data_IF_391919930897
#
_entry.id   IF_391919930897
#
_cell.length_a   1.000
_cell.length_b   1.000
_cell.length_c   1.000
_cell.angle_alpha   90.00
_cell.angle_beta   90.00
_cell.angle_gamma   90.00
#
_symmetry.space_group_name_H-M   'P 1'
#
loop_
_entity.id
_entity.type
_entity.pdbx_description
1 polymer ?
#
# COMPACT_ATOMS: atom_id res chain seq x y z
N UNK A 1 -12.74 20.90 -31.22
CA UNK A 1 -12.94 22.34 -31.75
C UNK A 1 -11.93 22.71 -29.94
N UNK A 2 -12.00 24.08 -30.30
CA UNK A 2 -11.66 25.08 -29.31
C UNK A 2 -12.56 25.01 -28.05
N UNK A 3 -13.56 24.69 -28.31
CA UNK A 3 -14.53 24.67 -27.42
C UNK A 3 -14.91 23.36 -26.69
N UNK A 4 -14.92 22.26 -27.63
CA UNK A 4 -14.37 20.96 -26.58
C UNK A 4 -13.00 20.76 -25.77
N UNK A 5 -12.23 21.40 -26.20
CA UNK A 5 -10.91 20.86 -25.28
C UNK A 5 -11.59 21.86 -24.11
N UNK A 6 -12.12 23.17 -24.26
CA UNK A 6 -12.34 24.09 -23.02
C UNK A 6 -13.02 23.42 -22.21
N UNK A 7 -14.46 22.37 -22.60
CA UNK A 7 -15.63 21.82 -21.99
C UNK A 7 -14.76 20.86 -20.93
N UNK A 8 -13.92 19.95 -22.01
CA UNK A 8 -13.00 19.04 -20.76
C UNK A 8 -11.74 19.07 -19.70
N UNK A 9 -11.19 20.21 -19.75
CA UNK A 9 -10.53 21.06 -18.87
C UNK A 9 -11.42 21.32 -18.06
N UNK A 10 -12.49 22.16 -17.68
CA UNK A 10 -13.38 22.71 -16.98
C UNK A 10 -13.91 21.87 -16.28
N UNK A 11 -14.10 20.43 -16.86
CA UNK A 11 -14.85 19.20 -16.37
C UNK A 11 -13.74 18.73 -15.10
N UNK A 12 -12.61 18.36 -15.98
CA UNK A 12 -11.54 17.68 -15.21
C UNK A 12 -10.95 18.60 -13.79
N UNK A 13 -10.94 19.77 -14.57
CA UNK A 13 -10.56 20.71 -13.09
C UNK A 13 -11.71 20.83 -11.93
N UNK A 14 -13.08 20.58 -12.05
CA UNK A 14 -14.39 20.45 -11.41
C UNK A 14 -14.00 19.08 -10.85
N UNK A 15 -13.68 18.02 -11.65
CA UNK A 15 -13.51 17.00 -10.80
C UNK A 15 -12.38 17.10 -9.04
N UNK A 16 -11.39 17.49 -9.35
CA UNK A 16 -10.07 17.84 -9.16
C UNK A 16 -10.19 19.28 -8.26
N UNK A 17 -11.43 20.00 -7.96
CA UNK A 17 -11.34 20.98 -7.44
C UNK A 17 -10.42 22.51 -7.21
N UNK A 18 -10.00 22.32 -8.44
CA UNK A 18 -8.86 23.39 -9.34
C UNK A 18 -9.25 24.56 -10.15
N UNK A 19 -10.82 24.27 -10.44
CA UNK A 19 -10.95 25.32 -11.27
C UNK A 19 -10.69 27.10 -11.22
N UNK A 20 -10.27 27.30 -9.93
CA UNK A 20 -9.85 28.92 -9.32
C UNK A 20 -8.55 29.07 -9.97
N UNK A 21 -7.78 27.64 -9.88
CA UNK A 21 -6.08 27.42 -10.66
C UNK A 21 -6.10 27.65 -12.01
N UNK A 22 -7.20 27.27 -12.61
CA UNK A 22 -6.98 27.30 -14.74
C UNK A 22 -5.71 28.68 -14.93
N UNK A 23 -5.69 29.84 -14.33
CA UNK A 23 -5.07 30.42 -14.69
C UNK A 23 -4.04 30.75 -14.31
N UNK A 24 -3.43 30.07 -13.62
CA UNK A 24 -2.31 30.51 -12.49
C UNK A 24 -1.13 29.34 -13.18
N UNK A 25 0.09 29.88 -13.49
CA UNK A 25 1.13 28.88 -14.15
C UNK A 25 1.40 28.51 -13.09
N UNK A 26 2.02 27.01 -13.86
CA UNK A 26 2.88 26.08 -12.55
C UNK A 26 3.74 26.24 -11.18
N UNK A 27 4.47 27.28 -11.32
CA UNK A 27 5.26 27.81 -10.38
C UNK A 27 4.79 28.42 -9.64
N UNK A 28 3.75 29.14 -9.44
CA UNK A 28 2.64 29.59 -8.42
C UNK A 28 1.42 28.44 -7.66
N UNK A 29 1.75 27.44 -7.81
CA UNK A 29 1.01 26.40 -7.02
C UNK A 29 1.70 25.38 -6.30
N UNK A 30 1.06 25.27 -5.26
CA UNK A 30 1.44 24.34 -4.22
C UNK A 30 2.06 23.20 -4.66
N UNK A 31 2.40 22.20 -4.11
CA UNK A 31 2.61 20.83 -4.40
C UNK A 31 1.70 19.85 -5.00
N UNK A 32 0.20 19.61 -3.58
CA UNK A 32 -0.94 19.13 -3.62
C UNK A 32 -1.35 19.52 -5.33
N UNK A 33 -1.30 21.17 -5.21
CA UNK A 33 -2.02 21.94 -6.45
C UNK A 33 -1.30 21.25 -8.05
N UNK A 34 -0.58 21.49 -7.64
CA UNK A 34 0.52 20.68 -9.01
C UNK A 34 0.38 19.36 -9.10
N UNK A 35 0.26 18.46 -8.12
CA UNK A 35 -0.29 17.31 -8.30
C UNK A 35 -1.54 17.06 -8.93
N UNK A 36 -2.60 17.86 -8.48
CA UNK A 36 -4.06 17.86 -8.96
C UNK A 36 -3.81 18.04 -10.52
N UNK A 37 -3.41 18.66 -11.11
CA UNK A 37 -2.94 19.18 -11.81
C UNK A 37 -2.46 18.05 -13.41
N UNK A 38 -1.37 17.36 -12.53
CA UNK A 38 -0.96 16.44 -13.34
C UNK A 38 -2.04 15.19 -13.34
N UNK A 39 -2.82 15.14 -12.31
CA UNK A 39 -4.19 14.04 -12.44
C UNK A 39 -5.08 14.72 -13.46
N UNK A 40 -5.30 16.11 -14.00
CA UNK A 40 -6.35 16.36 -14.10
C UNK A 40 -6.02 16.22 -15.79
N UNK A 41 -4.21 16.56 -16.45
CA UNK A 41 -3.74 15.97 -17.56
C UNK A 41 -3.97 14.85 -17.79
N UNK A 42 -4.12 13.81 -16.78
CA UNK A 42 -4.60 12.69 -17.00
C UNK A 42 -5.91 12.17 -17.07
N UNK A 43 -6.89 12.82 -16.72
CA UNK A 43 -8.25 12.83 -17.07
C UNK A 43 -8.45 13.40 -18.20
N UNK A 44 -8.47 14.44 -18.75
CA UNK A 44 -8.90 15.12 -20.02
C UNK A 44 -8.18 13.78 -21.26
N UNK A 45 -7.68 13.08 -21.29
CA UNK A 45 -7.31 11.97 -21.89
C UNK A 45 -8.22 11.23 -21.84
N UNK A 46 -9.45 10.87 -21.04
CA UNK A 46 -10.25 9.75 -20.46
C UNK A 46 -9.78 8.39 -21.30
N UNK A 47 -8.31 7.91 -20.16
CA UNK A 47 -7.57 6.66 -20.23
C UNK A 47 -8.55 5.73 -20.07
N UNK A 48 -8.07 4.22 -21.14
CA UNK A 48 -8.81 3.24 -20.04
C UNK A 48 -8.85 2.34 -19.03
N UNK A 49 -6.76 3.07 -18.68
CA UNK A 49 -5.98 2.84 -17.66
C UNK A 49 -5.28 3.64 -16.98
N UNK A 50 -5.26 4.28 -16.02
CA UNK A 50 -4.46 5.31 -15.23
C UNK A 50 -3.03 4.58 -14.19
N UNK A 51 -2.01 5.02 -14.69
CA UNK A 51 -0.87 4.46 -14.31
C UNK A 51 -0.41 5.46 -13.57
N UNK A 52 -0.25 5.30 -11.97
CA UNK A 52 0.36 6.40 -11.02
C UNK A 52 1.54 5.56 -10.47
N UNK A 53 2.92 6.55 -11.00
CA UNK A 53 4.03 5.57 -9.97
C UNK A 53 4.28 6.43 -9.00
N UNK A 54 4.12 5.84 -8.12
CA UNK A 54 4.82 6.64 -6.56
C UNK A 54 3.91 8.45 -6.36
N UNK A 55 3.12 8.27 -7.07
CA UNK A 55 2.43 9.63 -7.56
C UNK A 55 2.24 11.14 -6.17
N UNK A 56 3.35 10.07 -4.52
CA UNK A 56 2.29 11.17 -3.30
C UNK A 56 3.84 10.82 -2.83
N UNK A 57 4.93 10.37 -3.23
CA UNK A 57 6.19 10.27 -2.57
C UNK A 57 6.82 11.48 -2.07
N UNK A 58 6.42 12.43 -2.54
CA UNK A 58 7.20 14.29 -2.68
C UNK A 58 6.48 14.86 -1.78
N UNK A 59 5.23 14.57 -1.02
CA UNK A 59 4.28 15.28 -0.84
C UNK A 59 4.82 14.84 1.27
N UNK A 60 4.45 16.13 2.19
CA UNK A 60 4.29 16.25 3.13
C UNK A 60 3.18 15.21 3.55
N UNK A 61 3.29 14.32 5.55
CA UNK A 61 2.23 13.97 5.96
C UNK A 61 0.67 14.06 5.86
N UNK A 62 0.25 15.33 5.69
CA UNK A 62 -0.64 15.75 5.84
C UNK A 62 -1.21 15.86 4.27
N UNK A 63 -0.57 16.39 3.98
CA UNK A 63 -1.06 16.55 2.37
C UNK A 63 -1.00 15.45 1.31
N UNK A 64 -0.41 13.92 1.61
CA UNK A 64 -0.53 12.72 1.33
C UNK A 64 -2.01 12.36 2.06
N UNK A 65 -1.98 12.42 2.99
CA UNK A 65 -3.24 11.82 3.40
C UNK A 65 -4.62 12.49 2.78
N UNK A 66 -4.64 13.24 2.59
CA UNK A 66 -5.75 14.11 1.74
C UNK A 66 -5.48 14.00 0.19
N UNK A 67 -4.65 13.83 0.04
CA UNK A 67 -4.23 13.22 -1.93
C UNK A 67 -4.80 11.69 -1.85
N UNK A 68 -4.79 10.99 -0.80
CA UNK A 68 -4.74 9.58 -1.20
C UNK A 68 -6.74 9.62 -0.80
N UNK A 69 -7.01 10.12 -0.44
CA UNK A 69 -8.36 10.69 -0.11
C UNK A 69 -9.15 11.13 -1.18
N UNK A 70 -8.53 11.67 -2.23
CA UNK A 70 -8.77 12.43 -3.39
C UNK A 70 -8.66 11.20 -4.48
N UNK A 71 -7.82 11.03 -4.74
CA UNK A 71 -7.13 9.53 -5.71
C UNK A 71 -8.68 8.77 -5.70
N UNK A 72 -9.02 8.13 -4.47
CA UNK A 72 -9.84 6.89 -3.93
C UNK A 72 -11.19 7.63 -4.44
N UNK A 73 -11.31 9.27 -4.22
CA UNK A 73 -12.66 9.75 -5.04
C UNK A 73 -12.98 10.06 -6.26
N UNK A 74 -11.79 9.82 -6.96
CA UNK A 74 -11.45 9.72 -8.11
C UNK A 74 -11.91 8.62 -8.95
N UNK A 75 -11.11 7.71 -8.49
CA UNK A 75 -11.44 6.34 -9.08
C UNK A 75 -12.56 6.16 -8.76
N UNK A 76 -13.30 5.85 -7.72
CA UNK A 76 -14.54 5.84 -7.56
C UNK A 76 -15.82 6.16 -8.31
N UNK A 77 -15.09 7.34 -8.94
CA UNK A 77 -16.64 8.40 -10.22
C UNK A 77 -16.12 8.25 -11.06
N UNK A 78 -14.65 7.68 -11.31
CA UNK A 78 -14.51 7.41 -12.64
C UNK A 78 -14.48 5.81 -13.08
N UNK A 79 -14.94 5.18 -12.11
CA UNK A 79 -14.89 3.95 -12.61
C UNK A 79 -14.16 3.02 -13.35
N UNK A 80 -12.45 3.70 -13.60
CA UNK A 80 -11.91 3.26 -14.49
C UNK A 80 -10.75 2.69 -13.98
N UNK A 81 -9.77 1.60 -14.18
CA UNK A 81 -8.50 0.90 -13.60
C UNK A 81 -7.95 1.75 -13.35
N UNK A 82 -6.95 1.37 -12.40
CA UNK A 82 -5.92 2.30 -11.60
C UNK A 82 -4.98 1.30 -11.28
N UNK A 83 -3.85 1.68 -11.79
CA UNK A 83 -2.29 0.63 -11.59
C UNK A 83 -1.67 2.09 -10.88
N UNK A 84 -1.31 1.66 -9.71
CA UNK A 84 -0.78 2.60 -8.31
C UNK A 84 0.56 1.89 -8.03
N UNK A 85 1.69 2.24 -8.27
CA UNK A 85 2.98 1.71 -7.14
C UNK A 85 3.39 2.54 -6.43
N UNK A 86 3.75 1.80 -5.61
CA UNK A 86 3.80 2.71 -4.10
C UNK A 86 4.87 1.97 -2.88
N UNK A 87 5.86 2.56 -2.18
CA UNK A 87 6.32 1.60 -1.51
C UNK A 87 5.63 1.99 0.02
N UNK A 88 4.88 3.11 0.12
CA UNK A 88 3.97 3.29 1.36
C UNK A 88 2.92 2.17 1.64
N UNK A 89 2.92 0.90 2.30
CA UNK A 89 2.07 0.12 2.51
C UNK A 89 0.63 0.72 3.47
N UNK A 90 0.68 1.68 3.90
CA UNK A 90 -0.92 2.06 3.77
C UNK A 90 -1.61 2.82 2.82
N UNK A 91 -0.69 3.81 1.80
CA UNK A 91 -1.60 3.88 0.93
C UNK A 91 -2.05 2.61 -0.15
N UNK A 92 -1.29 1.55 -0.26
CA UNK A 92 -1.37 0.01 -0.52
C UNK A 92 -2.74 -0.64 0.41
N UNK A 93 -2.50 -0.52 1.37
CA UNK A 93 -3.57 -1.09 1.97
C UNK A 93 -5.08 -0.67 2.11
N UNK A 94 -5.08 0.71 1.79
CA UNK A 94 -6.49 1.51 2.35
C UNK A 94 -6.85 2.02 0.68
N UNK A 95 -6.26 1.74 -0.25
CA UNK A 95 -6.64 2.33 -1.28
C UNK A 95 -7.27 1.15 -2.74
N UNK A 96 -6.15 0.48 -2.52
CA UNK A 96 -6.01 -0.81 -3.57
C UNK A 96 -7.36 -1.54 -3.30
N UNK A 97 -8.08 -2.25 -3.92
CA UNK A 97 -8.95 -3.45 -4.50
C UNK A 97 -8.08 -4.29 -4.13
N UNK A 98 -7.22 -4.83 -5.14
CA UNK A 98 -6.24 -5.70 -4.98
C UNK A 98 -4.39 -5.06 -5.07
N UNK A 99 -3.59 -5.84 -4.33
CA UNK A 99 -2.49 -5.50 -3.98
C UNK A 99 -1.49 -6.52 -4.64
N UNK A 100 -0.34 -6.07 -5.27
CA UNK A 100 0.47 -7.12 -5.76
C UNK A 100 1.60 -6.80 -5.23
N UNK A 101 2.52 -7.97 -4.19
CA UNK A 101 3.39 -7.84 -3.42
C UNK A 101 4.75 -8.01 -4.16
N UNK A 102 5.52 -7.10 -4.44
CA UNK A 102 6.61 -7.98 -5.68
C UNK A 102 8.10 -7.95 -4.47
N UNK A 103 8.89 -8.63 -4.66
CA UNK A 103 10.58 -8.67 -4.37
C UNK A 103 11.59 -8.95 -5.53
N UNK A 104 12.30 -8.17 -5.88
CA UNK A 104 13.47 -8.57 -7.15
C UNK A 104 12.90 -8.71 -8.22
N UNK A 105 11.72 -7.76 -8.61
CA UNK A 105 10.83 -8.32 -9.99
C UNK A 105 10.04 -9.31 -10.06
N UNK A 106 10.41 -10.28 -8.81
CA UNK A 106 9.16 -11.10 -8.78
C UNK A 106 8.42 -11.02 -7.83
N UNK A 107 6.64 -11.63 -8.64
CA UNK A 107 5.44 -11.60 -7.78
C UNK A 107 5.64 -12.47 -6.74
N UNK A 108 5.03 -11.68 -5.52
CA UNK A 108 5.28 -13.01 -4.16
C UNK A 108 3.90 -13.23 -3.92
N UNK A 109 2.91 -12.46 -3.70
CA UNK A 109 1.14 -12.43 -3.49
C UNK A 109 0.98 -11.36 -4.39
N UNK A 110 -0.58 -12.21 -4.97
CA UNK A 110 -1.21 -10.90 -5.45
C UNK A 110 -2.84 -11.51 -4.90
N UNK A 111 -3.60 -10.34 -3.99
CA UNK A 111 -4.78 -10.69 -3.25
C UNK A 111 -5.75 -9.32 -2.36
N UNK A 112 -6.35 -9.55 -1.91
CA UNK A 112 -7.18 -8.42 -1.66
C UNK A 112 -6.29 -7.86 0.17
N UNK A 113 -6.31 -6.62 0.13
CA UNK A 113 -5.39 -6.23 1.37
C UNK A 113 -5.83 -7.28 2.46
N UNK A 114 -7.42 -7.61 2.69
CA UNK A 114 -7.53 -8.58 3.61
C UNK A 114 -7.27 -9.34 3.83
N UNK A 115 -6.80 -10.26 3.03
CA UNK A 115 -6.18 -11.51 2.65
C UNK A 115 -4.55 -11.69 2.60
N UNK A 116 -3.93 -10.69 2.42
CA UNK A 116 -2.32 -10.37 2.36
C UNK A 116 -2.02 -10.37 3.57
N UNK A 117 -2.79 -9.32 4.69
CA UNK A 117 -2.39 -9.41 6.49
C UNK A 117 -2.94 -10.72 6.59
N UNK A 118 -3.93 -11.28 6.53
CA UNK A 118 -4.48 -12.45 7.03
C UNK A 118 -3.54 -13.96 6.76
N UNK A 119 -3.60 -14.05 5.85
CA UNK A 119 -3.13 -15.27 5.13
C UNK A 119 -1.58 -14.96 3.85
N UNK A 120 -0.98 -14.39 4.62
CA UNK A 120 0.50 -14.03 3.72
C UNK A 120 1.53 -15.52 3.36
N UNK A 121 1.52 -15.79 2.31
CA UNK A 121 1.69 -16.72 1.44
C UNK A 121 2.94 -17.50 2.01
N UNK A 122 4.08 -16.43 2.26
CA UNK A 122 5.54 -16.55 2.37
C UNK A 122 6.27 -15.77 3.80
N UNK A 123 7.10 -15.91 3.97
CA UNK A 123 8.14 -15.09 5.32
C UNK A 123 8.06 -13.75 4.78
N UNK A 124 8.63 -13.32 3.69
CA UNK A 124 8.68 -12.54 3.35
C UNK A 124 7.12 -11.34 3.16
N UNK A 125 6.37 -11.98 2.87
CA UNK A 125 4.85 -11.09 2.47
C UNK A 125 4.46 -11.53 3.99
N UNK A 126 4.61 -12.33 5.04
CA UNK A 126 3.93 -11.80 6.72
C UNK A 126 4.78 -10.90 7.18
N UNK A 127 6.38 -10.89 6.90
CA UNK A 127 7.16 -9.31 7.39
C UNK A 127 7.09 -8.45 7.01
N UNK A 128 6.49 -8.06 5.48
CA UNK A 128 6.62 -7.18 4.86
C UNK A 128 5.22 -6.23 4.84
N UNK A 129 4.36 -6.91 5.09
CA UNK A 129 2.62 -6.31 5.11
C UNK A 129 2.41 -6.33 6.43
N UNK A 130 2.09 -5.53 7.14
CA UNK A 130 1.11 -4.75 8.74
C UNK A 130 2.29 -3.79 9.18
N UNK A 131 1.38 -2.65 10.08
CA UNK A 131 2.16 -1.96 10.79
C UNK A 131 1.45 -2.08 12.38
N UNK A 132 2.15 -2.53 12.90
CA UNK A 132 3.49 -2.90 13.30
C UNK A 132 3.80 -4.54 12.08
N UNK A 133 5.27 -4.64 12.42
CA UNK A 133 5.22 -5.83 11.30
C UNK A 133 5.25 -7.22 11.67
N UNK A 134 5.04 -8.51 11.37
CA UNK A 134 4.96 -9.59 11.77
C UNK A 134 6.29 -9.80 12.83
N UNK A 135 5.96 -10.56 14.39
CA UNK A 135 7.14 -11.17 15.16
C UNK A 135 7.50 -12.51 14.18
N UNK A 136 8.53 -12.60 14.13
CA UNK A 136 9.64 -14.00 14.06
C UNK A 136 10.37 -14.38 14.69
N UNK A 137 10.06 -15.66 15.49
CA UNK A 137 10.88 -15.94 16.69
C UNK A 137 11.66 -17.39 15.81
N UNK A 138 12.58 -17.67 15.85
CA UNK A 138 13.50 -18.72 15.66
C UNK A 138 12.88 -20.01 16.73
N UNK A 139 12.87 -21.01 16.35
CA UNK A 139 12.10 -22.30 17.43
C UNK A 139 12.35 -23.54 16.47
N UNK A 140 12.47 -24.20 17.65
CA UNK A 140 12.71 -25.71 17.37
C UNK A 140 11.75 -26.82 17.34
N UNK A 141 10.94 -27.14 16.93
CA UNK A 141 10.05 -27.94 16.71
C UNK A 141 10.14 -29.24 17.12
N UNK A 142 9.81 -29.87 18.95
CA UNK A 142 10.59 -31.09 18.97
C UNK A 142 8.95 -32.25 19.11
N UNK A 143 9.19 -33.09 18.73
CA UNK A 143 8.16 -34.21 19.28
C UNK A 143 8.64 -35.42 20.24
N UNK A 144 7.38 -34.98 21.68
CA UNK A 144 7.84 -36.16 22.70
C UNK A 144 6.09 -36.61 22.80
N UNK A 145 6.33 -38.27 22.61
CA UNK A 145 5.18 -39.14 22.22
C UNK A 145 4.56 -38.53 21.17
N UNK A 146 3.28 -38.62 21.48
CA UNK A 146 2.11 -37.92 20.51
C UNK A 146 1.53 -36.08 20.63
N UNK A 147 2.93 -35.41 21.44
CA UNK A 147 2.24 -34.16 21.79
C UNK A 147 3.91 -32.97 20.98
N UNK A 148 3.63 -31.90 20.24
CA UNK A 148 4.17 -31.26 19.63
C UNK A 148 4.43 -29.77 20.48
N UNK A 149 6.01 -30.14 20.75
CA UNK A 149 6.54 -28.46 22.00
C UNK A 149 6.98 -27.51 20.37
N UNK A 150 7.23 -26.50 20.78
CA UNK A 150 8.07 -25.18 20.49
C UNK A 150 9.13 -25.28 20.90
N UNK A 151 10.17 -25.05 21.36
CA UNK A 151 11.32 -24.55 22.14
C UNK A 151 12.46 -23.43 21.16
N UNK A 152 11.98 -22.32 21.92
CA UNK A 152 12.94 -20.99 21.72
C UNK A 152 13.92 -20.72 22.89
N UNK A 153 14.94 -19.60 22.56
CA UNK A 153 15.75 -18.80 23.41
C UNK A 153 16.86 -18.78 23.22
N UNK A 154 17.77 -18.38 23.42
CA UNK A 154 19.19 -18.25 23.30
C UNK A 154 20.34 -19.06 24.25
N UNK A 155 21.52 -19.49 24.10
CA UNK A 155 22.16 -20.18 24.91
C UNK A 155 23.15 -18.85 25.27
N UNK A 156 22.57 -17.52 24.98
CA UNK A 156 24.09 -16.95 24.84
C UNK A 156 24.97 -16.64 26.59
N UNK A 157 25.91 -17.56 26.67
CA UNK A 157 26.59 -18.11 27.60
C UNK A 157 27.49 -16.49 28.10
N UNK A 158 27.19 -14.99 28.32
CA UNK A 158 28.30 -13.86 28.48
C UNK A 158 27.13 -13.11 29.39
N UNK A 159 25.85 -13.26 28.99
CA UNK A 159 25.30 -12.46 29.66
C UNK A 159 24.16 -13.05 30.70
N UNK A 160 23.85 -13.71 31.57
CA UNK A 160 22.89 -14.32 32.33
C UNK A 160 21.90 -15.61 31.85
N UNK A 161 21.92 -16.53 32.84
CA UNK A 161 21.50 -17.61 32.45
C UNK A 161 20.66 -17.85 31.21
N UNK A 162 20.94 -18.15 29.91
CA UNK A 162 20.05 -18.70 28.53
C UNK A 162 18.41 -19.27 29.20
N UNK A 163 17.88 -18.73 28.87
CA UNK A 163 15.80 -18.80 29.37
C UNK A 163 15.84 -19.67 28.05
N UNK A 164 15.76 -21.02 27.82
CA UNK A 164 14.92 -21.93 27.13
C UNK A 164 13.12 -21.87 27.46
N UNK A 165 12.22 -21.40 26.76
CA UNK A 165 10.65 -21.38 26.79
C UNK A 165 10.66 -22.87 26.00
N UNK A 166 9.69 -23.65 26.59
CA UNK A 166 9.45 -25.06 25.91
C UNK A 166 7.84 -24.80 26.14
N UNK A 167 7.10 -24.57 24.94
CA UNK A 167 5.50 -24.49 24.89
C UNK A 167 4.73 -25.69 23.96
N UNK A 168 4.03 -26.37 24.61
CA UNK A 168 3.22 -27.52 24.21
C UNK A 168 2.41 -26.78 23.13
N UNK A 169 2.09 -27.21 21.65
CA UNK A 169 1.08 -26.99 21.01
C UNK A 169 -0.59 -27.72 21.28
N UNK A 170 -1.02 -26.75 20.76
CA UNK A 170 -2.42 -27.68 20.56
C UNK A 170 -2.84 -28.61 19.47
N UNK A 171 -3.48 -29.58 20.48
CA UNK A 171 -3.70 -31.31 19.32
C UNK A 171 -4.14 -30.48 18.14
N UNK A 172 -5.55 -29.37 18.13
CA UNK A 172 -6.61 -29.12 17.12
C UNK A 172 -6.61 -28.29 16.40
N UNK A 173 -4.89 -28.05 16.04
CA UNK A 173 -4.85 -26.51 14.10
C UNK A 173 -4.46 -27.48 13.58
N UNK A 174 -5.65 -28.26 12.62
CA UNK A 174 -4.99 -28.78 11.39
C UNK A 174 -5.50 -27.53 10.43
#
# INVERSE_FOLDING_TARGET
SKEEIRRRVEEAARILDIEHLLERKPKALSGGQRQRVALGRAIVREPKVFLLDEPLSNLDAKLRAQMRTEISKLHQRLGTTFIYVTHDQTEAMTMASRIVVMKSGIIQQVDTPQNLYLYPCNLFVAGFIGSPQMNFIEAKLLKEGADFFVEFGSEDTKTRAGVKYKIKLPADKN
#
